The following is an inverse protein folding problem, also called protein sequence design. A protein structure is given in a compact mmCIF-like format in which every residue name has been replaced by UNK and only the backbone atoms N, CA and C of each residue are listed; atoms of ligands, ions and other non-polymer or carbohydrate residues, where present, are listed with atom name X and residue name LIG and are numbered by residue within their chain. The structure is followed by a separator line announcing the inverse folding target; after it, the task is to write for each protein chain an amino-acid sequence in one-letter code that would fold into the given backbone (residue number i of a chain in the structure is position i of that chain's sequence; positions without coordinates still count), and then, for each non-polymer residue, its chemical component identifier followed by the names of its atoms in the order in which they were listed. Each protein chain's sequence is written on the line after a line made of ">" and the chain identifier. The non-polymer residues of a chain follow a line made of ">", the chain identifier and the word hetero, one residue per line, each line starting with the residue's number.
data_IF_629930627622
#
_entry.id   IF_629930627622
#
_cell.length_a   1.000
_cell.length_b   1.000
_cell.length_c   1.000
_cell.angle_alpha   90.00
_cell.angle_beta   90.00
_cell.angle_gamma   90.00
#
_symmetry.space_group_name_H-M   'P 1'
#
loop_
_entity.id
_entity.type
_entity.pdbx_description
1 polymer ?
#
# COMPACT_ATOMS: atom_id res chain seq x y z
N UNK A 1 -7.19 28.83 -14.52
CA UNK A 1 -6.98 27.33 -14.17
C UNK A 1 -5.71 26.71 -14.44
N UNK A 2 -4.68 25.99 -13.42
CA UNK A 2 -3.74 25.49 -13.80
C UNK A 2 -4.26 23.66 -13.80
N UNK A 3 -4.62 23.83 -14.79
CA UNK A 3 -4.98 22.24 -15.49
C UNK A 3 -3.62 21.20 -15.25
N UNK A 4 -4.04 20.66 -13.83
CA UNK A 4 -2.90 19.41 -13.81
C UNK A 4 -3.55 18.54 -14.55
N UNK A 5 -2.88 17.74 -15.86
CA UNK A 5 -2.76 16.30 -16.38
C UNK A 5 -2.75 15.26 -15.00
N UNK A 6 -2.16 14.99 -14.09
CA UNK A 6 -1.77 14.49 -13.27
C UNK A 6 -3.41 15.05 -12.10
N UNK A 7 -3.90 12.92 -12.00
CA UNK A 7 -5.03 12.76 -11.22
C UNK A 7 -4.41 12.83 -9.73
N UNK A 8 -5.42 13.56 -9.09
CA UNK A 8 -4.98 13.45 -7.30
C UNK A 8 -4.30 11.67 -6.96
N UNK A 9 -3.48 11.58 -6.23
CA UNK A 9 -3.09 10.45 -5.00
C UNK A 9 -4.20 10.58 -3.46
N UNK A 10 -5.04 9.51 -3.37
CA UNK A 10 -5.44 9.68 -2.41
C UNK A 10 -4.64 7.92 -1.39
N UNK A 11 -4.39 8.60 0.16
CA UNK A 11 -3.79 7.40 0.80
C UNK A 11 -5.29 7.42 2.04
N UNK A 12 -5.55 6.11 1.95
CA UNK A 12 -6.66 5.80 2.52
C UNK A 12 -5.94 5.11 4.43
N UNK A 13 -5.70 6.02 5.38
CA UNK A 13 -4.99 5.48 6.38
C UNK A 13 -6.06 5.65 7.38
N UNK A 14 -5.94 4.81 8.57
CA UNK A 14 -6.40 3.61 9.19
C UNK A 14 -6.36 3.77 10.96
N UNK A 15 -4.48 4.42 11.04
CA UNK A 15 -4.43 5.23 12.23
C UNK A 15 -3.16 4.59 12.33
N UNK A 16 -1.92 5.49 12.27
CA UNK A 16 -0.71 5.61 12.25
C UNK A 16 0.00 6.41 13.75
N UNK A 17 -0.92 7.08 14.69
CA UNK A 17 -0.61 7.29 15.93
C UNK A 17 0.21 6.43 16.97
N UNK A 18 0.12 5.10 16.91
CA UNK A 18 0.97 4.42 17.92
C UNK A 18 1.17 2.89 17.59
N UNK A 19 2.11 2.37 17.57
CA UNK A 19 2.63 1.23 17.36
C UNK A 19 0.82 -0.11 17.67
N UNK A 20 0.09 0.41 19.04
CA UNK A 20 -0.48 -0.65 19.38
C UNK A 20 -1.62 -0.76 17.86
N UNK A 21 -1.85 -1.87 17.30
CA UNK A 21 -2.71 -1.69 16.04
C UNK A 21 -4.03 -2.34 16.20
N UNK A 22 -4.22 -2.37 18.07
CA UNK A 22 -5.71 -2.58 18.61
C UNK A 22 -6.72 -1.38 18.91
N UNK A 23 -5.84 -0.46 18.67
CA UNK A 23 -6.29 1.17 18.84
C UNK A 23 -6.85 1.74 17.49
N UNK A 24 -5.96 1.43 16.38
CA UNK A 24 -6.16 1.75 14.78
C UNK A 24 -7.40 0.89 14.33
N UNK A 25 -8.01 1.21 13.53
CA UNK A 25 -9.35 0.71 12.95
C UNK A 25 -9.18 -0.33 12.36
N UNK A 26 -10.41 -0.56 12.28
CA UNK A 26 -9.89 -2.38 12.13
C UNK A 26 -11.55 -2.69 10.99
N UNK A 27 -11.65 -3.68 10.28
CA UNK A 27 -12.36 -3.41 9.54
C UNK A 27 -12.33 -3.64 8.06
N UNK A 28 -12.56 -4.32 6.98
CA UNK A 28 -12.36 -4.68 5.45
C UNK A 28 -12.43 -3.00 4.61
N UNK A 29 -12.05 -3.18 3.11
CA UNK A 29 -12.91 -1.99 2.89
C UNK A 29 -14.18 -1.87 1.49
N UNK A 30 -14.57 -3.03 2.39
CA UNK A 30 -16.27 -3.07 1.35
C UNK A 30 -17.04 -2.46 1.68
N UNK A 31 -17.11 -1.41 2.83
CA UNK A 31 -17.83 -0.77 3.23
C UNK A 31 -18.19 0.86 1.99
N UNK A 32 -16.69 0.63 1.74
CA UNK A 32 -15.97 2.18 1.11
C UNK A 32 -15.89 2.22 -0.38
N UNK A 33 -15.57 0.82 -0.57
CA UNK A 33 -15.46 0.68 -2.04
C UNK A 33 -16.51 1.40 -3.04
N UNK A 34 -17.63 1.52 -2.50
CA UNK A 34 -18.40 1.94 -4.15
C UNK A 34 -18.06 3.87 -3.78
N UNK A 35 -17.77 4.31 -2.61
CA UNK A 35 -17.41 5.63 -2.82
C UNK A 35 -16.02 5.65 -3.27
N UNK A 36 -15.38 4.93 -3.21
CA UNK A 36 -13.87 4.89 -3.26
C UNK A 36 -13.76 5.00 -4.66
N UNK A 37 -14.64 4.12 -5.11
CA UNK A 37 -14.73 4.16 -6.70
C UNK A 37 -15.32 5.06 -7.67
N UNK A 38 -15.97 6.26 -6.59
CA UNK A 38 -16.81 7.38 -7.28
C UNK A 38 -15.69 8.57 -7.50
N UNK A 39 -14.49 8.20 -6.63
CA UNK A 39 -13.30 9.12 -6.50
C UNK A 39 -12.45 9.69 -7.97
N UNK A 40 -12.51 11.09 -8.15
CA UNK A 40 -11.32 11.36 -9.50
C UNK A 40 -10.04 11.48 -9.23
N UNK A 41 -9.35 10.45 -8.92
CA UNK A 41 -8.25 10.15 -8.43
C UNK A 41 -7.68 9.08 -9.31
N UNK A 42 -6.34 9.33 -9.52
CA UNK A 42 -5.44 8.36 -10.48
C UNK A 42 -5.01 6.97 -9.50
N UNK A 43 -5.00 7.40 -8.57
CA UNK A 43 -4.02 6.23 -7.58
C UNK A 43 -4.48 6.51 -6.06
N UNK A 44 -4.95 5.33 -5.58
CA UNK A 44 -5.51 5.07 -4.07
C UNK A 44 -4.13 4.12 -3.72
N UNK A 45 -3.60 4.28 -2.47
CA UNK A 45 -2.74 4.15 -1.68
C UNK A 45 -3.54 3.52 -0.46
N UNK A 46 -3.79 2.16 -0.04
CA UNK A 46 -4.27 1.16 0.91
C UNK A 46 -3.72 0.20 1.99
N UNK A 47 -3.76 0.60 2.89
CA UNK A 47 -3.52 -0.60 4.07
C UNK A 47 -3.79 -1.51 4.19
N UNK A 48 -2.98 -2.46 3.59
CA UNK A 48 -2.54 -4.58 3.09
C UNK A 48 -1.81 -5.09 3.78
N UNK A 49 -0.93 -4.06 4.38
CA UNK A 49 0.12 -5.45 5.08
C UNK A 49 -0.34 -6.41 6.24
N UNK A 50 -1.33 -6.16 6.97
CA UNK A 50 -2.41 -6.98 8.08
C UNK A 50 -3.47 -7.52 7.62
N UNK A 51 -3.79 -8.64 8.30
CA UNK A 51 -5.38 -9.07 8.12
C UNK A 51 -6.46 -8.34 8.73
N UNK A 52 -6.14 -6.95 9.57
CA UNK A 52 -6.71 -6.27 9.72
C UNK A 52 -7.21 -5.62 8.81
N UNK A 53 -6.81 -5.73 7.43
CA UNK A 53 -7.11 -4.71 6.65
C UNK A 53 -8.40 -5.41 5.46
N UNK A 54 -8.76 -6.64 5.74
CA UNK A 54 -9.37 -7.84 5.21
C UNK A 54 -9.02 -7.89 3.84
N UNK A 55 -9.74 -8.60 2.84
CA UNK A 55 -9.70 -9.44 1.59
C UNK A 55 -9.68 -8.39 0.49
N UNK A 56 -8.04 -8.49 -0.32
CA UNK A 56 -8.11 -7.49 -1.13
C UNK A 56 -8.81 -7.71 -2.36
N UNK A 57 -10.08 -9.07 -2.26
CA UNK A 57 -10.73 -9.21 -3.65
C UNK A 57 -11.80 -7.92 -3.36
N UNK A 58 -12.29 -7.51 -2.48
CA UNK A 58 -13.52 -6.34 -2.41
C UNK A 58 -12.84 -5.13 -3.25
N UNK A 59 -11.57 -5.19 -3.29
CA UNK A 59 -11.12 -3.88 -4.07
C UNK A 59 -11.54 -4.16 -5.48
N UNK A 60 -11.36 -5.69 -5.89
CA UNK A 60 -11.80 -5.91 -7.47
C UNK A 60 -13.02 -5.02 -8.59
N UNK A 61 -13.75 -4.47 -7.48
CA UNK A 61 -14.80 -3.86 -7.50
C UNK A 61 -14.35 -1.90 -7.97
N UNK A 62 -12.91 -1.69 -7.82
CA UNK A 62 -12.60 -0.53 -8.56
C UNK A 62 -12.34 0.21 -9.55
N UNK A 63 -12.12 1.52 -10.11
CA UNK A 63 -12.07 1.45 -11.54
C UNK A 63 -10.80 0.99 -12.30
N UNK A 64 -10.64 0.33 -12.99
CA UNK A 64 -10.06 -0.57 -13.76
C UNK A 64 -8.75 0.39 -14.30
N UNK A 65 -8.96 2.21 -14.28
CA UNK A 65 -7.99 2.92 -15.22
C UNK A 65 -7.18 4.00 -14.15
N UNK A 66 -7.80 3.33 -12.40
CA UNK A 66 -7.27 3.64 -11.25
C UNK A 66 -6.36 2.96 -10.62
N UNK A 67 -4.75 3.29 -10.50
CA UNK A 67 -3.89 2.48 -9.76
C UNK A 67 -3.84 2.25 -7.97
N UNK A 68 -3.58 0.72 -7.97
CA UNK A 68 -3.34 0.79 -6.53
C UNK A 68 -2.51 0.49 -5.75
N UNK A 69 -1.85 1.39 -4.56
CA UNK A 69 -0.95 1.60 -3.87
C UNK A 69 -1.09 0.45 -2.74
N UNK A 70 -0.69 -1.07 -3.10
CA UNK A 70 -0.81 -2.07 -1.95
C UNK A 70 0.30 -1.55 -0.69
N UNK A 71 -0.44 -1.66 0.14
CA UNK A 71 0.73 -1.64 1.81
C UNK A 71 1.38 -3.24 1.60
N UNK A 72 2.63 -3.46 1.85
CA UNK A 72 3.03 -4.60 1.97
C UNK A 72 3.97 -4.89 2.78
N UNK A 73 4.17 -3.90 3.90
CA UNK A 73 5.04 -3.87 5.01
C UNK A 73 4.58 -3.55 6.31
N UNK A 74 4.43 -3.05 7.06
CA UNK A 74 4.00 -3.11 8.43
C UNK A 74 4.96 -1.96 8.78
N UNK A 75 4.94 -0.36 8.73
CA UNK A 75 5.79 0.46 9.43
C UNK A 75 5.61 0.41 11.21
N UNK A 76 4.53 -0.13 11.91
CA UNK A 76 4.45 0.06 12.66
C UNK A 76 5.27 -0.70 13.58
N UNK A 77 5.90 -1.74 13.75
CA UNK A 77 6.94 -2.83 13.59
C UNK A 77 8.23 -2.38 12.89
N UNK A 78 9.18 -3.06 14.29
CA UNK A 78 10.56 -3.30 13.87
C UNK A 78 11.26 -4.48 13.12
N UNK A 79 10.43 -5.53 12.90
CA UNK A 79 10.66 -6.14 11.98
C UNK A 79 10.52 -5.99 10.43
N UNK A 80 11.47 -6.38 10.34
CA UNK A 80 11.74 -5.78 8.20
C UNK A 80 11.37 -7.39 7.80
N UNK A 81 10.33 -7.18 6.85
CA UNK A 81 9.43 -8.37 6.60
C UNK A 81 10.74 -8.61 5.65
N UNK A 82 11.03 -9.85 4.54
CA UNK A 82 11.85 -10.27 3.80
C UNK A 82 11.25 -10.06 2.63
N UNK A 83 11.97 -9.99 1.34
CA UNK A 83 11.62 -9.32 -0.14
C UNK A 83 10.82 -10.39 -0.66
N UNK A 84 11.02 -11.63 -0.62
CA UNK A 84 10.02 -13.01 -0.28
C UNK A 84 8.82 -12.96 -0.18
N UNK A 85 8.70 -12.46 1.48
CA UNK A 85 7.64 -12.29 1.72
C UNK A 85 6.13 -10.91 1.09
N UNK A 86 7.17 -10.11 0.82
CA UNK A 86 6.34 -9.07 -0.02
C UNK A 86 6.41 -9.37 -1.46
N UNK A 87 6.99 -9.95 -1.96
CA UNK A 87 7.02 -10.58 -3.40
C UNK A 87 5.23 -11.52 -3.42
N UNK A 88 5.12 -12.50 -2.22
CA UNK A 88 4.46 -13.41 -2.08
C UNK A 88 3.11 -12.91 -1.81
N UNK A 89 3.16 -11.80 -1.00
CA UNK A 89 1.73 -10.67 -0.68
C UNK A 89 1.53 -10.13 -2.28
N UNK A 90 2.24 -9.44 -2.64
CA UNK A 90 1.91 -8.79 -4.17
C UNK A 90 1.66 -9.51 -5.55
N UNK A 91 1.85 -10.88 -5.72
CA UNK A 91 1.60 -11.49 -6.58
C UNK A 91 0.26 -11.68 -6.28
N UNK A 92 -0.49 -12.21 -4.91
CA UNK A 92 -2.23 -11.91 -5.16
C UNK A 92 -2.31 -10.58 -5.46
N UNK A 93 -1.58 -9.85 -5.47
CA UNK A 93 -2.48 -8.37 -5.84
C UNK A 93 -2.64 -8.33 -7.22
N UNK A 94 -1.36 -8.68 -7.67
CA UNK A 94 -0.76 -8.97 -9.52
C UNK A 94 -1.98 -9.79 -10.49
N UNK A 95 -2.40 -10.88 -9.25
CA UNK A 95 -3.49 -12.04 -9.80
C UNK A 95 -4.91 -11.20 -10.03
N UNK A 96 -5.06 -10.27 -9.25
CA UNK A 96 -6.60 -9.53 -8.85
C UNK A 96 -6.96 -8.38 -9.71
N UNK A 97 -5.50 -7.58 -9.79
CA UNK A 97 -5.64 -6.04 -10.49
C UNK A 97 -4.61 -5.84 -12.07
N UNK A 98 -4.07 -6.72 -12.10
CA UNK A 98 -2.81 -6.45 -12.95
C UNK A 98 -1.57 -5.76 -12.53
N UNK A 99 -0.07 -6.13 -12.89
CA UNK A 99 1.15 -6.11 -12.37
C UNK A 99 1.03 -4.31 -12.60
N UNK A 100 0.96 -3.69 -14.37
CA UNK A 100 0.88 -2.53 -14.40
C UNK A 100 -0.01 -1.11 -13.54
N UNK A 101 -1.15 -2.08 -12.62
CA UNK A 101 -1.70 -1.35 -11.94
C UNK A 101 -1.42 -0.99 -10.62
N UNK A 102 -0.13 -1.72 -9.95
CA UNK A 102 0.04 -2.01 -8.88
C UNK A 102 1.05 -1.11 -8.76
N UNK A 103 1.45 -0.66 -7.50
CA UNK A 103 2.26 -0.10 -6.78
C UNK A 103 2.92 -0.28 -5.23
N UNK A 104 3.61 -0.91 -4.63
CA UNK A 104 4.29 -1.21 -3.26
C UNK A 104 4.62 0.05 -2.36
N UNK A 105 3.68 -0.13 -1.65
CA UNK A 105 4.22 0.67 -0.11
C UNK A 105 4.31 0.23 1.16
N UNK A 106 4.79 1.03 1.87
CA UNK A 106 4.14 0.82 3.31
C UNK A 106 3.12 0.87 3.56
N UNK A 107 2.47 0.31 4.12
CA UNK A 107 0.58 0.32 4.91
C UNK A 107 0.77 1.93 5.28
N UNK A 108 1.36 2.62 5.76
CA UNK A 108 1.40 4.45 5.93
C UNK A 108 3.09 5.19 6.04
N UNK A 109 3.28 5.99 6.47
CA UNK A 109 4.51 6.83 6.97
C UNK A 109 5.09 6.36 8.45
N UNK A 110 6.34 6.50 8.46
CA UNK A 110 7.08 5.87 9.38
C UNK A 110 7.27 6.67 10.31
N UNK A 111 6.61 8.01 10.60
CA UNK A 111 6.18 9.06 11.35
C UNK A 111 5.17 9.69 11.07
N UNK A 112 3.98 9.74 12.12
CA UNK A 112 2.69 10.42 12.15
C UNK A 112 3.17 11.68 12.27
N UNK A 113 3.91 12.18 13.17
CA UNK A 113 4.95 13.88 13.54
C UNK A 113 6.18 13.30 13.76
N UNK A 114 6.89 14.88 13.32
CA UNK A 114 8.63 14.68 12.80
C UNK A 114 8.87 14.18 14.56
N UNK A 115 8.47 14.43 15.34
CA UNK A 115 8.77 14.11 17.06
C UNK A 115 8.55 12.89 16.97
N UNK A 116 7.52 11.78 16.50
CA UNK A 116 6.80 10.80 17.07
C UNK A 116 7.06 9.94 15.59
N UNK A 117 8.77 9.33 15.39
CA UNK A 117 8.79 8.25 14.68
C UNK A 117 8.15 6.91 15.24
N UNK A 118 7.53 5.97 14.59
CA UNK A 118 7.47 4.99 15.00
C UNK A 118 8.23 3.90 14.48
N UNK A 119 9.21 3.87 14.21
CA UNK A 119 10.33 2.85 13.81
C UNK A 119 11.59 3.70 13.51
N UNK A 120 12.93 2.97 13.93
CA UNK A 120 14.04 4.16 13.57
C UNK A 120 14.50 4.75 12.07
N UNK A 121 15.38 5.26 11.57
CA UNK A 121 15.30 5.56 10.50
C UNK A 121 16.26 4.00 9.60
N UNK A 122 16.85 3.79 10.43
CA UNK A 122 17.75 2.27 9.87
C UNK A 122 16.14 1.15 9.42
N UNK A 123 15.96 1.23 10.41
CA UNK A 123 14.86 0.08 9.72
C UNK A 123 13.85 0.47 8.56
N UNK A 124 13.07 2.23 8.67
CA UNK A 124 12.71 2.64 7.80
C UNK A 124 13.20 2.22 6.72
N UNK A 125 14.53 3.16 6.02
CA UNK A 125 15.16 2.17 5.12
C UNK A 125 16.02 1.20 4.75
N UNK A 126 15.85 0.38 5.59
CA UNK A 126 15.84 -1.48 5.91
C UNK A 126 14.49 -2.12 4.97
N UNK A 127 13.11 -1.25 5.19
CA UNK A 127 11.89 -1.69 4.74
C UNK A 127 11.57 -1.60 3.63
N UNK A 128 12.23 0.11 3.33
CA UNK A 128 11.88 0.64 1.89
C UNK A 128 12.61 -0.21 0.71
N UNK A 129 14.63 -0.47 1.67
CA UNK A 129 14.92 -1.55 0.58
C UNK A 129 14.33 -2.87 0.01
N UNK A 130 13.29 -3.69 1.40
CA UNK A 130 12.94 -4.30 0.59
C UNK A 130 11.69 -4.35 -0.51
N UNK A 131 10.84 -3.40 -0.13
CA UNK A 131 9.84 -2.74 -1.60
C UNK A 131 10.37 -2.80 -2.82
N UNK A 132 11.76 -1.88 -2.52
CA UNK A 132 11.98 -1.87 -3.65
C UNK A 132 12.76 -3.13 -4.62
N UNK A 133 13.82 -4.18 -4.01
CA UNK A 133 13.54 -5.72 -3.92
C UNK A 133 12.80 -6.30 -4.86
N UNK A 134 11.36 -6.38 -3.94
CA UNK A 134 10.26 -7.05 -4.28
C UNK A 134 9.53 -6.53 -5.52
N UNK A 135 9.59 -5.15 -5.77
CA UNK A 135 9.26 -4.33 -7.05
C UNK A 135 10.15 -4.80 -8.57
N UNK A 136 11.48 -4.14 -8.39
CA UNK A 136 12.45 -5.15 -8.74
C UNK A 136 11.90 -6.68 -9.46
N UNK A 137 11.78 -7.54 -8.45
CA UNK A 137 11.98 -8.99 -9.10
C UNK A 137 10.42 -9.15 -9.52
N UNK A 138 9.52 -8.30 -9.66
CA UNK A 138 7.60 -8.43 -9.93
C UNK A 138 7.81 -7.83 -11.12
N UNK A 139 8.67 -7.07 -11.83
CA UNK A 139 8.68 -5.97 -12.76
C UNK A 139 9.23 -7.34 -14.12
N UNK A 140 10.48 -7.66 -13.34
CA UNK A 140 11.07 -8.66 -13.99
C UNK A 140 10.50 -10.22 -14.57
N UNK A 141 9.63 -10.44 -13.51
CA UNK A 141 8.42 -11.55 -13.85
C UNK A 141 7.41 -11.49 -14.69
N UNK A 142 6.52 -9.92 -14.76
CA UNK A 142 5.58 -9.92 -15.39
C UNK A 142 5.81 -9.02 -16.90
N UNK A 143 7.49 -8.78 -16.85
CA UNK A 143 7.86 -7.79 -18.62
C UNK A 143 7.84 -6.24 -18.23
N UNK A 144 7.50 -5.97 -17.12
CA UNK A 144 7.11 -4.30 -16.83
C UNK A 144 8.56 -3.72 -17.12
N UNK A 145 8.30 -2.56 -18.09
CA UNK A 145 9.50 -1.75 -18.14
C UNK A 145 9.53 -0.39 -16.96
N UNK A 146 10.84 -0.11 -17.14
CA UNK A 146 11.06 0.83 -16.01
C UNK A 146 10.84 1.92 -16.85
#
# INVERSE_FOLDING_TARGET
>A
GVQTCALPILHMCRGNWTPDETKALAGDYRPLVHTLGQLRVGTLFLELATPRAGEMEVLKALPEDMRIGIGACNQKHAHVESVEHVVHHAEHAVQLFGAERLLLTPDCGFATFADNPLTSAAIAEAKLATLAGAARILRERHGIAV
#
